data_IF_544146517472
#
_entry.id   IF_544146517472
#
_cell.length_a   1.000
_cell.length_b   1.000
_cell.length_c   1.000
_cell.angle_alpha   90.00
_cell.angle_beta   90.00
_cell.angle_gamma   90.00
#
_symmetry.space_group_name_H-M   'P 1'
#
loop_
_entity.id
_entity.type
_entity.pdbx_description
1 polymer ?
#
# COMPACT_ATOMS: atom_id res chain seq x y z
N UNK A 1 18.14 2.24 -7.85
CA UNK A 1 16.88 2.72 -7.83
C UNK A 1 16.07 1.59 -7.25
N UNK A 2 15.00 2.43 -6.23
CA UNK A 2 14.18 1.96 -5.58
C UNK A 2 13.01 1.20 -6.52
N UNK A 3 12.28 0.25 -5.92
CA UNK A 3 11.51 -0.17 -6.37
C UNK A 3 10.12 0.49 -6.47
N UNK A 4 8.98 0.52 -6.96
CA UNK A 4 7.81 1.08 -6.76
C UNK A 4 6.34 0.25 -6.44
N UNK A 5 5.69 0.46 -5.17
CA UNK A 5 4.99 -0.41 -4.95
C UNK A 5 3.86 -0.35 -5.73
N UNK A 6 3.22 -1.76 -5.34
CA UNK A 6 1.99 -1.60 -6.69
C UNK A 6 0.56 -1.95 -5.62
N UNK A 7 -0.35 -1.11 -5.72
CA UNK A 7 -1.43 -1.39 -4.95
C UNK A 7 -2.65 -1.50 -5.52
N UNK A 8 -2.96 -2.73 -5.04
CA UNK A 8 -4.33 -3.38 -5.51
C UNK A 8 -5.36 -3.32 -4.89
N UNK A 9 -6.54 -2.73 -5.14
CA UNK A 9 -7.57 -2.12 -4.77
C UNK A 9 -9.21 -2.60 -5.30
N UNK A 10 -9.93 -2.66 -4.80
CA UNK A 10 -11.63 -2.77 -5.13
C UNK A 10 -12.36 -1.50 -4.58
N UNK A 11 -13.96 -1.80 -4.39
CA UNK A 11 -14.59 -0.94 -4.11
C UNK A 11 -15.05 -0.82 -2.98
N UNK A 12 -14.17 -1.41 -2.17
CA UNK A 12 -14.81 -1.86 -0.59
C UNK A 12 -14.54 -0.61 0.25
N UNK A 13 -14.88 -0.03 1.19
CA UNK A 13 -14.45 1.10 2.61
C UNK A 13 -13.23 0.63 2.91
N UNK A 14 -12.91 -0.25 2.53
CA UNK A 14 -11.58 -0.42 3.25
C UNK A 14 -10.45 0.00 2.24
N UNK A 15 -10.54 -0.42 1.51
CA UNK A 15 -9.38 -0.54 0.06
C UNK A 15 -9.27 1.21 -0.01
N UNK A 16 -10.46 1.91 -0.24
CA UNK A 16 -10.76 3.32 -0.20
C UNK A 16 -10.01 3.93 0.75
N UNK A 17 -9.99 3.52 2.43
CA UNK A 17 -9.87 4.02 3.46
C UNK A 17 -7.94 3.75 3.14
N UNK A 18 -7.82 2.89 2.49
CA UNK A 18 -6.10 2.40 2.64
C UNK A 18 -5.91 3.19 1.54
N UNK A 19 -6.32 3.38 0.07
CA UNK A 19 -5.60 4.59 -0.52
C UNK A 19 -5.66 6.22 0.16
N UNK A 20 -6.52 6.04 0.70
CA UNK A 20 -6.41 7.73 1.49
C UNK A 20 -5.47 7.52 1.87
N UNK A 21 -5.19 6.91 2.69
CA UNK A 21 -3.80 7.16 3.71
C UNK A 21 -2.76 6.93 2.53
N UNK A 22 -2.50 5.59 1.90
CA UNK A 22 -1.05 6.32 1.04
C UNK A 22 -1.03 7.68 0.29
N UNK A 23 -1.86 7.83 -0.21
CA UNK A 23 -1.91 9.34 -0.65
C UNK A 23 -1.62 10.71 0.01
N UNK A 24 -2.18 10.09 1.71
CA UNK A 24 -1.81 11.13 2.68
C UNK A 24 -0.46 11.37 3.34
N UNK A 25 0.49 10.26 3.13
CA UNK A 25 1.54 9.84 3.45
C UNK A 25 2.46 9.90 2.72
N UNK A 26 1.86 10.41 1.19
CA UNK A 26 2.46 10.56 -0.01
C UNK A 26 3.81 9.30 -0.67
N UNK A 27 2.85 8.40 -0.36
CA UNK A 27 3.79 7.05 -0.58
C UNK A 27 3.55 6.76 -1.90
N UNK A 28 4.57 6.92 -2.67
CA UNK A 28 4.55 6.62 -4.11
C UNK A 28 4.18 5.05 -4.67
N UNK A 29 3.22 4.82 -5.35
CA UNK A 29 2.82 2.98 -5.99
C UNK A 29 1.91 3.85 -6.96
N UNK A 30 2.04 2.34 -7.60
CA UNK A 30 1.01 2.20 -8.56
C UNK A 30 -0.17 1.52 -8.86
N UNK A 31 -0.98 1.78 -9.38
CA UNK A 31 -2.35 1.24 -8.92
C UNK A 31 -2.85 0.13 -10.06
N UNK A 32 -2.98 -0.97 -9.29
CA UNK A 32 -3.64 -2.03 -9.81
C UNK A 32 -5.23 -2.03 -9.74
N UNK A 33 -5.56 -2.76 -10.64
CA UNK A 33 -6.94 -3.18 -10.92
C UNK A 33 -7.22 -4.29 -9.67
N UNK A 34 -8.45 -4.39 -9.78
CA UNK A 34 -8.93 -5.71 -8.43
C UNK A 34 -7.86 -7.47 -8.81
N UNK A 35 -7.92 -7.82 -7.93
CA UNK A 35 -7.14 -9.24 -8.54
C UNK A 35 -7.97 -10.07 -7.47
N UNK A 36 -8.68 -11.04 -8.18
CA UNK A 36 -10.16 -12.03 -8.35
C UNK A 36 -9.14 -13.11 -6.56
N UNK A 37 -8.54 -13.39 -6.84
CA UNK A 37 -7.85 -14.30 -5.74
C UNK A 37 -7.01 -14.03 -4.86
N UNK A 38 -7.01 -12.46 -4.60
CA UNK A 38 -5.94 -11.96 -3.32
C UNK A 38 -6.91 -10.92 -2.75
N UNK A 39 -7.13 -11.56 -1.43
CA UNK A 39 -7.77 -10.22 -0.46
C UNK A 39 -7.25 -8.72 -0.99
N UNK A 40 -7.29 -7.75 -0.99
CA UNK A 40 -7.91 -6.90 -1.45
C UNK A 40 -8.35 -5.68 0.39
N UNK A 41 -7.75 -4.66 0.18
CA UNK A 41 -6.83 -4.10 -0.28
C UNK A 41 -5.70 -4.89 -0.29
N UNK A 42 -4.70 -4.90 -1.00
CA UNK A 42 -3.07 -5.73 -0.79
C UNK A 42 -1.93 -4.34 -1.45
N UNK A 43 -0.86 -4.30 -1.01
CA UNK A 43 -0.08 -3.66 -1.33
C UNK A 43 1.06 -4.55 -2.22
N UNK A 44 1.69 -4.71 -2.62
CA UNK A 44 2.90 -5.21 -3.11
C UNK A 44 4.71 -4.88 -3.22
N UNK A 45 5.25 -4.85 -2.54
CA UNK A 45 6.95 -4.29 -2.40
C UNK A 45 7.92 -5.03 -2.33
N UNK A 46 8.86 -5.05 -3.60
CA UNK A 46 9.81 -5.71 -3.19
C UNK A 46 10.05 -7.31 -2.70
N UNK A 47 8.84 -8.23 -3.26
CA UNK A 47 8.00 -9.53 -3.25
C UNK A 47 7.90 -9.41 -1.99
N UNK A 48 7.37 -8.70 -0.99
CA UNK A 48 6.69 -8.34 0.32
C UNK A 48 4.95 -7.89 -0.30
N UNK A 49 4.13 -9.02 0.81
CA UNK A 49 2.92 -8.54 0.53
C UNK A 49 1.87 -7.58 1.86
N UNK A 50 1.22 -6.91 1.96
CA UNK A 50 0.92 -6.53 2.53
C UNK A 50 -0.95 -6.04 2.66
N UNK A 51 -1.28 -6.96 3.29
CA UNK A 51 -2.57 -7.22 3.02
C UNK A 51 -3.49 -6.36 4.11
N UNK A 52 -4.69 -5.80 3.68
CA UNK A 52 -5.75 -5.18 4.53
C UNK A 52 -5.22 -4.37 4.85
N UNK A 53 -6.40 -3.19 5.67
CA UNK A 53 -5.84 -1.87 5.86
C UNK A 53 -4.99 -1.80 7.19
N UNK A 54 -4.17 -2.76 7.82
CA UNK A 54 -3.48 -3.10 8.92
C UNK A 54 -1.96 -3.36 7.85
N UNK A 55 -2.48 -3.78 7.24
CA UNK A 55 -0.64 -4.21 6.60
C UNK A 55 -0.58 -3.05 5.80
N UNK A 56 -1.29 -1.84 4.98
CA UNK A 56 -1.21 -1.07 4.87
C UNK A 56 -0.30 -0.10 5.48
N UNK A 57 -1.49 -0.10 6.57
CA UNK A 57 -0.76 1.02 7.85
C UNK A 57 0.49 0.45 8.21
N UNK A 58 0.74 -0.66 8.34
CA UNK A 58 2.36 -1.34 8.63
C UNK A 58 3.86 -1.06 7.52
N UNK A 59 2.98 -0.67 6.36
CA UNK A 59 3.66 -0.45 5.37
C UNK A 59 4.09 1.28 5.64
N UNK A 60 3.03 1.85 5.83
CA UNK A 60 3.06 3.21 5.49
C UNK A 60 4.23 3.72 6.58
N UNK A 61 3.61 2.93 7.67
CA UNK A 61 5.14 3.14 8.92
C UNK A 61 6.18 3.06 8.59
N UNK A 62 6.31 1.70 7.95
CA UNK A 62 7.51 1.75 7.55
C UNK A 62 8.31 2.51 6.57
N UNK A 63 8.00 3.11 5.78
CA UNK A 63 8.62 4.10 5.04
C UNK A 63 8.41 5.51 5.57
N UNK A 64 7.65 5.62 6.51
CA UNK A 64 8.29 7.01 7.60
C UNK A 64 9.32 7.01 8.00
N UNK A 65 9.44 5.52 8.83
CA UNK A 65 10.76 5.43 9.65
C UNK A 65 11.98 5.73 8.98
N UNK A 66 11.61 5.00 7.50
CA UNK A 66 12.91 5.01 6.90
C UNK A 66 13.48 6.67 6.60
N UNK A 67 12.57 7.43 6.45
CA UNK A 67 12.42 8.80 6.13
C UNK A 67 12.73 10.11 7.15
N UNK A 68 13.17 9.09 8.34
CA UNK A 68 13.51 9.94 9.93
C UNK A 68 14.95 10.41 9.45
N UNK A 69 15.63 9.65 8.80
CA UNK A 69 17.15 9.90 9.33
C UNK A 69 17.55 10.83 8.45
N UNK A 70 16.83 11.44 7.67
CA UNK A 70 17.57 12.68 7.11
C UNK A 70 17.80 13.87 7.73
#
# INVERSE_FOLDING_TARGET
>A
MQGVAWFFFDESAESKKALYELLKAKVPCNLGGPLSEERLPMLSYKAMEFHGLDGIRAFIKRCSSQKKDV
#
